data_IF_794655968846
#
_entry.id   IF_794655968846
#
_cell.length_a   1.000
_cell.length_b   1.000
_cell.length_c   1.000
_cell.angle_alpha   90.00
_cell.angle_beta   90.00
_cell.angle_gamma   90.00
#
_symmetry.space_group_name_H-M   'P 1'
#
loop_
_entity.id
_entity.type
_entity.pdbx_description
1 polymer ?
#
# COMPACT_ATOMS: atom_id res chain seq x y z
N UNK A 1 6.45 8.42 21.21
CA UNK A 1 7.34 7.32 20.48
C UNK A 1 6.05 6.89 19.36
N UNK A 2 5.94 6.87 18.20
CA UNK A 2 5.19 5.30 17.18
C UNK A 2 5.47 4.45 16.88
N UNK A 3 4.58 3.64 16.74
CA UNK A 3 4.90 2.14 16.46
C UNK A 3 4.52 1.94 14.58
N UNK A 4 4.99 1.94 13.82
CA UNK A 4 5.03 1.51 12.33
C UNK A 4 5.59 0.40 11.80
N UNK A 5 4.50 -0.40 11.05
CA UNK A 5 4.60 -1.78 10.48
C UNK A 5 5.32 -1.23 8.47
N UNK A 6 6.04 -1.65 8.23
CA UNK A 6 6.61 -1.09 7.20
C UNK A 6 5.91 -2.36 5.69
N UNK A 7 5.63 -1.70 4.70
CA UNK A 7 5.35 -2.85 3.37
C UNK A 7 6.61 -2.80 2.33
N UNK A 8 6.11 -4.05 2.05
CA UNK A 8 7.60 -4.60 0.91
C UNK A 8 7.36 -3.37 -0.17
N UNK A 9 9.01 -3.78 -0.82
CA UNK A 9 8.90 -3.14 -2.04
C UNK A 9 8.16 -3.78 -3.24
N UNK A 10 7.74 -1.99 -4.26
CA UNK A 10 6.91 -2.60 -5.09
C UNK A 10 7.22 -3.58 -6.11
N UNK A 11 6.72 -4.09 -6.90
CA UNK A 11 7.53 -5.02 -8.15
C UNK A 11 7.65 -3.84 -9.06
N UNK A 12 9.02 -4.25 -9.87
CA UNK A 12 9.21 -3.37 -11.28
C UNK A 12 8.39 -2.71 -12.33
N UNK A 13 7.37 -4.14 -12.36
CA UNK A 13 6.39 -3.23 -13.22
C UNK A 13 4.67 -3.28 -12.22
N UNK A 14 3.87 -2.93 -12.64
CA UNK A 14 2.89 -3.23 -12.33
C UNK A 14 1.96 -4.28 -12.60
N UNK A 15 0.96 -4.38 -12.13
CA UNK A 15 -0.21 -5.69 -11.97
C UNK A 15 -0.93 -5.82 -13.76
N UNK A 16 -0.30 -6.20 -14.25
CA UNK A 16 -0.97 -6.67 -15.58
C UNK A 16 -2.39 -6.43 -16.10
N UNK A 17 -3.21 -6.75 -15.68
CA UNK A 17 -4.77 -6.71 -15.53
C UNK A 17 -5.12 -5.29 -15.40
N UNK A 18 -4.79 -4.82 -14.25
CA UNK A 18 -5.28 -3.54 -13.30
C UNK A 18 -4.10 -2.33 -13.44
N UNK A 19 -2.90 -2.71 -13.56
CA UNK A 19 -2.06 -1.70 -13.89
C UNK A 19 -1.70 -1.21 -12.50
N UNK A 20 -2.14 -1.41 -11.48
CA UNK A 20 -2.11 -0.73 -9.91
C UNK A 20 -0.83 -1.78 -9.57
N UNK A 21 0.05 -1.12 -8.59
CA UNK A 21 0.83 -1.88 -7.59
C UNK A 21 0.21 -2.25 -6.51
N UNK A 22 0.46 -3.62 -6.12
CA UNK A 22 0.10 -4.57 -5.18
C UNK A 22 0.73 -3.70 -3.73
N UNK A 23 0.15 -3.35 -2.60
CA UNK A 23 1.01 -2.93 -1.46
C UNK A 23 0.62 -4.17 -0.24
N UNK A 24 1.91 -4.96 -0.19
CA UNK A 24 1.89 -5.68 1.16
C UNK A 24 2.68 -5.60 2.26
N UNK A 25 2.25 -6.07 3.03
CA UNK A 25 3.13 -5.52 4.44
C UNK A 25 4.19 -7.09 4.83
N UNK A 26 5.54 -6.05 4.69
CA UNK A 26 7.07 -6.82 4.94
C UNK A 26 6.46 -7.67 6.34
N UNK A 27 6.81 -8.91 5.62
CA UNK A 27 7.06 -10.00 6.93
C UNK A 27 8.38 -10.60 6.99
N UNK A 28 9.22 -10.89 8.65
CA UNK A 28 10.13 -11.26 8.48
C UNK A 28 10.58 -12.66 8.12
N UNK A 29 11.49 -13.29 8.12
CA UNK A 29 11.61 -14.85 8.25
C UNK A 29 11.14 -15.90 9.69
N UNK A 30 11.04 -14.48 10.67
CA UNK A 30 10.60 -15.48 12.00
C UNK A 30 8.63 -15.58 11.76
N UNK A 31 8.15 -14.55 10.60
CA UNK A 31 6.57 -14.76 10.82
C UNK A 31 5.96 -13.58 11.68
N UNK A 32 6.68 -12.81 11.68
CA UNK A 32 6.89 -11.23 12.83
C UNK A 32 6.50 -10.18 11.69
N UNK A 33 5.50 -8.85 11.47
CA UNK A 33 6.04 -7.96 11.28
C UNK A 33 6.89 -7.27 11.12
N UNK A 34 7.76 -6.60 10.18
CA UNK A 34 8.76 -5.96 9.99
C UNK A 34 7.92 -4.71 10.36
N UNK A 35 8.68 -3.89 11.39
CA UNK A 35 8.07 -2.78 12.20
C UNK A 35 9.31 -2.01 12.51
N UNK A 36 9.09 -0.67 12.90
CA UNK A 36 10.08 0.16 13.71
C UNK A 36 9.24 0.82 14.53
N UNK A 37 10.09 1.59 15.87
CA UNK A 37 9.32 2.58 16.60
C UNK A 37 10.05 3.76 16.32
N UNK A 38 9.40 4.79 15.62
CA UNK A 38 9.88 5.78 15.67
C UNK A 38 9.49 7.01 16.38
N UNK A 39 10.46 8.14 16.38
CA UNK A 39 9.87 9.34 16.74
C UNK A 39 8.72 9.94 16.27
N UNK A 40 7.60 10.81 17.18
CA UNK A 40 6.65 11.20 16.17
C UNK A 40 6.55 12.35 15.43
N UNK A 41 7.07 12.90 15.63
CA UNK A 41 7.90 14.03 14.46
C UNK A 41 8.17 13.81 13.64
N UNK A 42 9.04 12.54 13.06
CA UNK A 42 9.32 11.98 11.97
C UNK A 42 7.96 11.79 11.11
N UNK A 43 6.54 11.72 11.10
CA UNK A 43 5.89 11.68 10.99
C UNK A 43 5.11 13.19 10.25
N UNK A 44 5.24 13.32 9.27
CA UNK A 44 5.19 14.66 8.88
C UNK A 44 3.63 14.91 8.09
N UNK A 45 3.14 14.06 7.79
CA UNK A 45 1.87 13.83 7.04
C UNK A 45 1.33 12.32 6.86
N UNK A 46 0.20 12.45 6.42
CA UNK A 46 -0.25 10.93 6.52
C UNK A 46 -0.90 11.12 4.26
N UNK A 47 -0.76 10.01 3.42
CA UNK A 47 -1.30 10.30 2.06
C UNK A 47 -2.04 9.07 2.18
N UNK A 48 -3.22 9.76 1.94
CA UNK A 48 -4.16 8.80 1.34
C UNK A 48 -4.42 8.44 0.08
N UNK A 49 -3.94 7.11 -0.41
CA UNK A 49 -3.46 6.86 -1.76
C UNK A 49 -5.11 6.53 -2.88
N UNK A 50 -5.07 7.14 -3.91
CA UNK A 50 -6.32 6.70 -4.67
C UNK A 50 -6.25 6.04 -5.82
N UNK A 51 -6.59 4.62 -6.38
CA UNK A 51 -5.98 4.74 -7.66
C UNK A 51 -6.02 5.73 -8.83
N UNK A 52 -5.13 5.82 -9.80
CA UNK A 52 -5.23 6.98 -10.59
C UNK A 52 -5.36 6.18 -12.13
N UNK A 53 -7.07 5.78 -12.30
CA UNK A 53 -6.86 4.94 -13.41
C UNK A 53 -6.94 5.83 -14.32
N UNK A 54 -5.95 5.15 -15.70
CA UNK A 54 -5.84 6.06 -17.21
C UNK A 54 -7.28 6.95 -17.79
N UNK A 55 -8.11 6.08 -17.59
CA UNK A 55 -9.52 6.73 -18.12
C UNK A 55 -10.79 6.69 -17.02
N UNK A 56 -11.52 6.82 -17.79
CA UNK A 56 -13.34 6.91 -17.50
C UNK A 56 -13.22 5.74 -16.04
N UNK A 57 -13.94 5.67 -14.72
CA UNK A 57 -14.04 4.02 -14.04
C UNK A 57 -15.26 3.80 -14.49
N UNK A 58 -15.71 2.80 -14.65
CA UNK A 58 -16.81 2.08 -15.21
C UNK A 58 -18.13 2.47 -13.98
N UNK A 59 -18.86 3.52 -13.87
CA UNK A 59 -19.65 3.61 -13.08
C UNK A 59 -20.25 2.15 -11.98
N UNK A 60 -20.34 0.94 -12.73
CA UNK A 60 -21.12 -0.36 -11.99
C UNK A 60 -19.96 -0.98 -11.15
N UNK A 61 -18.71 -0.55 -10.88
CA UNK A 61 -17.63 -0.93 -9.88
C UNK A 61 -18.20 -0.68 -8.69
N UNK A 62 -18.45 -2.07 -8.21
CA UNK A 62 -18.86 -2.13 -6.32
C UNK A 62 -17.40 -2.50 -5.91
N UNK A 63 -17.37 -1.99 -5.10
CA UNK A 63 -15.99 -2.93 -3.63
C UNK A 63 -16.09 -4.40 -3.96
N UNK A 64 -17.44 -5.01 -4.21
CA UNK A 64 -17.58 -6.68 -4.46
C UNK A 64 -17.16 -7.10 -5.95
N UNK A 65 -17.19 -6.14 -6.83
CA UNK A 65 -16.89 -6.59 -8.49
C UNK A 65 -15.79 -6.13 -9.12
N UNK A 66 -14.87 -5.12 -8.25
CA UNK A 66 -13.50 -5.19 -9.01
C UNK A 66 -12.39 -6.21 -8.75
#
# INVERSE_FOLDING_TARGET
>A
LAYVEWFTKFARKPEPYTGLYRVKRQILRDGSPSASVVPVEMIKHSVHLYPKWAGTVPSDWTCETV
#
